data_IF_029806466827
#
_entry.id   IF_029806466827
#
_cell.length_a   1.000
_cell.length_b   1.000
_cell.length_c   1.000
_cell.angle_alpha   90.00
_cell.angle_beta   90.00
_cell.angle_gamma   90.00
#
_symmetry.space_group_name_H-M   'P 1'
#
loop_
_entity.id
_entity.type
_entity.pdbx_description
1 polymer ?
#
# COMPACT_ATOMS: atom_id res chain seq x y z
N UNK A 1 2.99 8.35 -5.74
CA UNK A 1 3.49 8.18 -7.20
C UNK A 1 4.00 6.62 -7.36
N UNK A 2 5.50 6.45 -6.53
CA UNK A 2 6.27 5.11 -6.40
C UNK A 2 5.47 4.13 -6.32
N UNK A 3 4.98 4.29 -4.82
CA UNK A 3 4.06 2.79 -4.91
C UNK A 3 3.10 2.35 -5.81
N UNK A 4 2.35 3.05 -6.89
CA UNK A 4 1.63 2.78 -7.74
C UNK A 4 2.55 2.27 -8.77
N UNK A 5 3.88 2.70 -9.10
CA UNK A 5 4.45 1.96 -9.95
C UNK A 5 4.84 0.63 -9.89
N UNK A 6 5.28 0.69 -8.28
CA UNK A 6 5.55 -0.72 -7.82
C UNK A 6 5.04 -2.00 -7.74
N UNK A 7 3.40 -1.95 -7.53
CA UNK A 7 2.25 -2.57 -7.67
C UNK A 7 1.44 -2.61 -8.83
N UNK A 8 2.24 -1.94 -9.90
CA UNK A 8 1.41 -1.68 -11.09
C UNK A 8 0.43 -1.79 -11.58
N UNK A 9 -0.13 -0.62 -10.51
CA UNK A 9 -1.59 -0.53 -10.82
C UNK A 9 -1.94 0.29 -12.14
N UNK A 10 -2.87 0.24 -12.35
CA UNK A 10 -4.11 0.75 -13.54
C UNK A 10 -5.36 1.40 -13.00
N UNK A 11 -4.18 2.53 -12.42
CA UNK A 11 -5.53 3.63 -11.94
C UNK A 11 -6.42 4.63 -12.75
N UNK A 12 -7.71 4.53 -12.71
CA UNK A 12 -8.62 5.52 -13.46
C UNK A 12 -8.40 7.09 -12.97
N UNK A 13 -8.53 6.79 -11.50
CA UNK A 13 -7.86 8.50 -10.49
C UNK A 13 -6.99 7.98 -9.54
N UNK A 14 -5.75 8.96 -10.05
CA UNK A 14 -4.38 8.86 -9.40
C UNK A 14 -4.83 9.28 -7.50
N UNK A 15 -5.18 10.61 -8.21
CA UNK A 15 -5.61 11.19 -6.95
C UNK A 15 -6.69 10.57 -5.66
N UNK A 16 -7.47 10.23 -6.01
CA UNK A 16 -8.12 9.35 -5.22
C UNK A 16 -8.04 7.79 -4.38
N UNK A 17 -7.02 7.59 -5.29
CA UNK A 17 -6.19 6.54 -5.15
C UNK A 17 -5.36 6.77 -3.62
N UNK A 18 -4.43 7.78 -4.01
CA UNK A 18 -3.57 8.65 -2.95
C UNK A 18 -4.37 9.11 -1.91
N UNK A 19 -5.48 9.76 -1.74
CA UNK A 19 -6.66 10.28 -0.66
C UNK A 19 -6.60 9.05 0.06
N UNK A 20 -7.37 7.44 -1.07
CA UNK A 20 -7.78 6.72 0.29
C UNK A 20 -6.53 6.20 1.03
N UNK A 21 -5.36 5.85 0.08
CA UNK A 21 -4.39 5.49 0.67
C UNK A 21 -3.78 6.45 2.02
N UNK A 22 -3.54 7.56 2.40
CA UNK A 22 -3.41 8.12 3.15
C UNK A 22 -4.81 8.30 4.37
N UNK A 23 -6.38 8.10 4.09
CA UNK A 23 -6.70 8.21 4.84
C UNK A 23 -6.89 6.50 5.24
N UNK A 24 -6.58 5.68 4.76
CA UNK A 24 -6.12 3.94 5.03
C UNK A 24 -4.56 4.09 5.99
N UNK A 25 -4.02 4.64 5.91
CA UNK A 25 -2.98 4.43 6.46
C UNK A 25 -2.57 5.82 7.81
N UNK A 26 -3.22 6.68 7.71
CA UNK A 26 -3.55 7.30 9.11
C UNK A 26 -4.07 6.87 9.70
N UNK A 27 -5.48 6.01 9.91
CA UNK A 27 -6.22 4.93 10.42
C UNK A 27 -5.10 4.28 11.49
N UNK A 28 -4.57 3.12 10.54
CA UNK A 28 -3.32 2.32 10.95
C UNK A 28 -2.70 2.96 12.00
N UNK A 29 -2.64 4.23 11.90
CA UNK A 29 -1.67 5.18 13.12
C UNK A 29 -2.43 5.46 14.22
N UNK A 30 -3.76 5.96 14.03
CA UNK A 30 -4.46 6.05 14.78
C UNK A 30 -5.04 5.56 16.26
N UNK A 31 -4.62 6.08 17.47
CA UNK A 31 -5.39 5.49 18.67
C UNK A 31 -7.13 4.82 18.56
N UNK A 32 -7.57 5.04 17.57
CA UNK A 32 -9.10 5.01 17.32
C UNK A 32 -9.35 3.05 16.79
N UNK A 33 -7.98 2.47 16.68
CA UNK A 33 -8.03 1.28 16.52
C UNK A 33 -8.04 0.43 17.48
N UNK A 34 -8.25 0.76 18.66
CA UNK A 34 -7.77 0.34 20.12
C UNK A 34 -9.68 0.53 20.19
N UNK A 35 -11.03 0.72 19.38
CA UNK A 35 -12.20 0.73 19.82
C UNK A 35 -12.54 -0.69 19.05
N UNK A 36 -12.82 -1.70 18.86
CA UNK A 36 -13.22 -3.33 18.60
C UNK A 36 -14.68 -3.03 18.83
N UNK A 37 -15.71 -1.68 17.99
CA UNK A 37 -17.01 -2.33 17.75
C UNK A 37 -16.93 -2.28 16.39
N UNK A 38 -17.46 -3.55 15.88
CA UNK A 38 -17.50 -4.08 14.56
C UNK A 38 -18.15 -3.42 13.49
N UNK A 39 -19.53 -2.99 13.79
CA UNK A 39 -20.01 -2.11 12.93
C UNK A 39 -19.99 -0.69 12.78
N UNK A 40 -18.96 0.13 13.92
CA UNK A 40 -18.66 1.26 13.58
C UNK A 40 -17.66 1.63 12.37
N UNK A 41 -16.27 0.24 12.69
CA UNK A 41 -15.28 -0.21 12.06
C UNK A 41 -15.42 -0.32 10.24
N UNK A 42 -16.80 -0.62 10.41
CA UNK A 42 -16.93 -0.72 8.46
C UNK A 42 -18.11 0.01 8.27
N UNK A 43 -18.30 1.21 8.61
CA UNK A 43 -19.04 2.33 8.52
C UNK A 43 -17.86 3.58 8.37
N UNK A 44 -16.54 3.17 8.93
CA UNK A 44 -15.68 4.08 9.07
C UNK A 44 -14.64 5.07 7.76
N UNK A 45 -14.37 5.88 7.31
CA UNK A 45 -14.00 6.54 6.49
C UNK A 45 -12.84 5.47 5.74
N UNK A 46 -11.59 4.61 6.83
CA UNK A 46 -10.58 4.34 6.42
C UNK A 46 -11.09 2.95 6.17
N UNK A 47 -12.18 1.98 6.41
CA UNK A 47 -12.86 1.05 6.31
C UNK A 47 -12.82 0.93 4.90
N UNK A 48 -13.72 2.03 4.08
CA UNK A 48 -14.24 2.71 3.04
C UNK A 48 -12.71 2.58 2.14
N UNK A 49 -11.85 3.34 2.20
CA UNK A 49 -10.57 3.52 1.75
C UNK A 49 -10.02 2.23 1.72
N UNK A 50 -9.71 1.33 2.89
CA UNK A 50 -9.44 -0.40 2.58
C UNK A 50 -9.96 -0.65 1.48
N UNK A 51 -11.30 -1.04 1.55
CA UNK A 51 -11.77 -1.43 0.26
C UNK A 51 -11.87 -1.08 -1.11
N UNK A 52 -11.55 0.09 -1.11
CA UNK A 52 -11.17 0.76 -2.28
C UNK A 52 -10.15 0.19 -2.88
N UNK A 53 -9.19 0.69 -1.91
CA UNK A 53 -7.57 -0.09 -2.35
C UNK A 53 -7.55 -1.54 -2.50
N UNK A 54 -8.28 -2.84 -1.82
CA UNK A 54 -8.37 -3.77 -2.40
C UNK A 54 -9.00 -4.51 -3.73
N UNK A 55 -9.95 -3.52 -4.00
CA UNK A 55 -10.63 -3.51 -5.25
C UNK A 55 -9.77 -3.09 -6.55
N UNK A 56 -8.72 -2.19 -6.33
CA UNK A 56 -7.68 -1.64 -7.24
C UNK A 56 -6.86 -2.87 -7.45
N UNK A 57 -6.00 -3.25 -6.69
CA UNK A 57 -5.19 -4.77 -6.14
C UNK A 57 -6.69 -5.88 -7.00
N UNK A 58 -7.22 -6.16 -6.77
CA UNK A 58 -7.92 -6.87 -7.17
C UNK A 58 -8.00 -7.19 -9.00
N UNK A 59 -8.45 -5.89 -9.23
CA UNK A 59 -8.30 -5.77 -10.62
C UNK A 59 -6.88 -5.73 -11.36
N UNK A 60 -5.80 -5.39 -10.94
CA UNK A 60 -4.86 -5.62 -11.36
C UNK A 60 -4.62 -7.50 -11.12
N UNK A 61 -4.81 -8.13 -10.19
CA UNK A 61 -4.88 -9.43 -10.34
C UNK A 61 -5.42 -9.82 -11.24
N UNK A 62 -6.74 -9.52 -11.79
CA UNK A 62 -7.66 -10.05 -13.22
C UNK A 62 -6.83 -9.70 -13.75
N UNK A 63 -6.29 -8.61 -14.55
CA UNK A 63 -5.51 -7.84 -15.56
C UNK A 63 -4.57 -9.30 -15.52
N UNK A 64 -3.81 -9.57 -14.58
CA UNK A 64 -2.35 -10.51 -14.71
C UNK A 64 -2.96 -12.08 -15.78
N UNK A 65 -4.09 -12.32 -14.55
CA UNK A 65 -4.47 -14.05 -15.18
C UNK A 65 -5.11 -14.01 -16.05
N UNK A 66 -5.25 -12.61 -16.91
CA UNK A 66 -5.90 -12.59 -18.19
C UNK A 66 -5.11 -12.58 -18.92
N UNK A 67 -4.09 -11.58 -19.02
CA UNK A 67 -2.81 -11.16 -20.16
C UNK A 67 -1.33 -12.01 -19.94
N UNK A 68 -1.52 -12.26 -18.57
CA UNK A 68 0.12 -12.96 -17.80
C UNK A 68 0.85 -12.00 -17.29
N UNK A 69 1.91 -12.53 -16.56
CA UNK A 69 2.62 -11.59 -15.81
C UNK A 69 3.55 -10.77 -16.38
N UNK A 70 3.72 -9.54 -16.15
CA UNK A 70 4.56 -8.34 -15.97
C UNK A 70 5.59 -8.15 -15.01
N UNK A 71 5.83 -6.86 -14.97
CA UNK A 71 7.28 -6.21 -14.04
C UNK A 71 6.93 -5.66 -12.86
N UNK A 72 5.68 -6.07 -12.71
CA UNK A 72 4.96 -5.16 -10.92
C UNK A 72 5.50 -6.40 -9.86
N UNK A 73 5.49 -6.01 -8.95
CA UNK A 73 5.57 -6.92 -7.77
C UNK A 73 3.94 -7.42 -7.43
N UNK A 74 3.10 -7.19 -7.81
CA UNK A 74 1.83 -8.07 -7.48
C UNK A 74 2.24 -8.92 -8.50
N UNK A 75 2.38 -9.10 -9.69
CA UNK A 75 2.90 -9.93 -10.62
C UNK A 75 4.35 -11.14 -10.35
N UNK A 76 5.28 -10.70 -9.60
CA UNK A 76 5.95 -11.55 -9.27
C UNK A 76 5.70 -12.09 -7.92
N UNK A 77 4.88 -11.68 -6.72
CA UNK A 77 3.79 -12.40 -5.65
C UNK A 77 2.82 -13.62 -6.54
N UNK A 78 2.10 -13.14 -7.16
CA UNK A 78 0.88 -13.93 -7.91
C UNK A 78 1.78 -15.25 -8.49
N UNK A 79 3.15 -15.13 -9.08
CA UNK A 79 2.81 -15.58 -9.78
C UNK A 79 4.29 -17.23 -9.62
N UNK A 80 4.87 -16.06 -8.13
CA UNK A 80 6.17 -16.69 -7.14
C UNK A 80 5.56 -18.23 -7.11
N UNK A 81 6.45 -18.97 -6.89
CA UNK A 81 5.91 -20.61 -6.59
C UNK A 81 7.50 -20.72 -5.74
N UNK A 82 6.94 -21.38 -4.53
CA UNK A 82 8.55 -21.78 -3.52
C UNK A 82 8.80 -23.07 -3.47
N UNK A 83 9.76 -23.46 -2.58
CA UNK A 83 10.20 -24.42 -2.63
C UNK A 83 9.54 -26.02 -2.64
N UNK A 84 8.15 -26.06 -2.27
CA UNK A 84 7.36 -26.81 -2.01
C UNK A 84 6.63 -26.78 -2.81
N UNK A 85 6.53 -26.11 -4.07
CA UNK A 85 5.69 -26.03 -5.48
C UNK A 85 4.57 -25.03 -4.94
N UNK A 86 4.42 -24.14 -3.58
CA UNK A 86 3.02 -23.20 -2.89
C UNK A 86 3.02 -22.31 -3.94
N UNK A 87 2.05 -21.97 -3.90
CA UNK A 87 1.38 -20.35 -4.72
C UNK A 87 0.94 -19.83 -3.33
N UNK A 88 0.89 -18.37 -3.17
CA UNK A 88 0.57 -17.30 -2.85
C UNK A 88 -1.09 -17.03 -3.25
N UNK A 89 -2.06 -17.69 -1.81
CA UNK A 89 -3.02 -17.23 -2.81
C UNK A 89 -3.71 -15.84 -2.80
N UNK A 90 -5.02 -15.35 -3.44
CA UNK A 90 -5.31 -14.14 -3.72
C UNK A 90 -4.93 -13.27 -2.56
N UNK A 91 -5.56 -13.35 -1.43
CA UNK A 91 -6.26 -12.52 -0.57
C UNK A 91 -4.39 -12.36 -0.02
N UNK A 92 -3.77 -13.35 -0.14
CA UNK A 92 -2.18 -13.12 0.63
C UNK A 92 -1.48 -12.25 -0.01
N UNK A 93 -1.49 -12.32 -1.31
CA UNK A 93 -0.94 -11.16 -2.24
C UNK A 93 -1.53 -10.03 -2.24
N UNK A 94 -2.87 -10.02 -1.84
CA UNK A 94 -3.71 -8.53 -1.75
C UNK A 94 -2.66 -8.08 -0.25
N UNK A 95 -3.24 -8.97 0.79
CA UNK A 95 -2.48 -8.59 2.32
C UNK A 95 -0.93 -8.11 1.98
N UNK A 96 -0.40 -9.07 1.47
CA UNK A 96 1.18 -8.25 1.07
C UNK A 96 1.60 -7.38 0.60
N UNK A 97 0.82 -7.41 -0.61
CA UNK A 97 0.80 -5.76 -1.34
C UNK A 97 0.35 -4.39 -0.34
N UNK A 98 -0.57 -4.53 0.40
CA UNK A 98 -0.93 -3.93 1.70
C UNK A 98 0.11 -3.79 2.96
N UNK A 99 0.37 -4.34 3.14
CA UNK A 99 2.05 -4.55 4.00
C UNK A 99 2.83 -3.62 3.25
N UNK A 100 3.06 -3.90 1.55
CA UNK A 100 4.40 -2.64 1.52
C UNK A 100 3.91 -1.78 1.24
N UNK A 101 2.96 -1.72 0.74
CA UNK A 101 2.77 0.17 0.79
C UNK A 101 2.63 0.97 2.42
N UNK A 102 2.44 0.11 3.14
CA UNK A 102 2.11 0.81 4.67
C UNK A 102 3.83 0.99 4.92
N UNK A 103 4.80 0.30 5.22
CA UNK A 103 5.98 -0.22 4.93
C UNK A 103 6.28 1.05 4.33
N UNK A 104 6.54 1.12 3.05
CA UNK A 104 7.52 2.52 1.96
C UNK A 104 6.81 3.43 2.41
N UNK A 105 5.41 3.64 3.00
CA UNK A 105 5.04 5.15 3.52
C UNK A 105 5.63 5.60 4.42
N UNK A 106 5.73 4.80 5.13
CA UNK A 106 6.14 5.09 6.86
C UNK A 106 7.31 5.33 6.61
N UNK A 107 8.27 3.99 6.48
CA UNK A 107 9.46 4.60 6.57
C UNK A 107 10.02 5.33 5.61
N UNK A 108 9.50 5.93 4.15
CA UNK A 108 9.94 6.91 3.34
C UNK A 108 9.71 8.36 4.08
N UNK A 109 8.21 8.49 4.54
CA UNK A 109 7.60 9.85 5.37
C UNK A 109 8.49 10.31 7.08
N UNK A 110 9.40 9.31 7.36
CA UNK A 110 10.22 9.07 8.48
C UNK A 110 11.28 9.50 7.81
N UNK A 111 12.16 8.99 6.87
CA UNK A 111 13.35 8.92 6.55
C UNK A 111 13.32 10.64 5.87
N UNK A 112 12.41 10.95 5.70
CA UNK A 112 12.27 12.89 4.80
C UNK A 112 12.58 13.68 5.95
N UNK A 113 11.32 13.32 6.83
CA UNK A 113 11.33 14.13 8.41
C UNK A 113 12.89 14.42 8.91
N UNK A 114 13.67 12.80 8.99
CA UNK A 114 14.48 13.17 9.51
C UNK A 114 15.59 13.85 9.11
N UNK A 115 15.39 13.71 7.55
CA UNK A 115 16.42 14.52 6.35
C UNK A 115 15.89 15.85 6.73
N UNK A 116 15.07 16.65 6.95
CA UNK A 116 14.61 17.47 7.14
C UNK A 116 15.23 18.36 8.17
N UNK A 117 14.94 17.71 9.44
CA UNK A 117 15.20 17.72 10.49
C UNK A 117 16.70 18.35 10.27
N UNK A 118 17.66 17.33 9.89
CA UNK A 118 18.96 17.12 9.88
C UNK A 118 19.34 18.46 9.37
N UNK A 119 18.77 19.12 7.97
CA UNK A 119 19.75 20.33 6.87
C UNK A 119 18.72 21.30 8.33
N UNK A 120 17.76 21.35 8.70
CA UNK A 120 17.63 22.47 9.44
C UNK A 120 18.78 22.76 10.91
N UNK A 121 19.25 21.90 11.15
CA UNK A 121 20.16 21.73 12.38
C UNK A 121 21.29 22.10 11.75
N UNK A 122 21.85 21.52 10.89
CA UNK A 122 23.13 21.73 10.42
C UNK A 122 22.93 22.79 9.10
N UNK A 123 22.57 24.13 9.01
CA UNK A 123 23.02 25.13 7.56
C UNK A 123 24.01 24.98 7.38
N UNK A 124 25.19 25.48 7.98
CA UNK A 124 26.38 25.63 7.64
C UNK A 124 27.42 24.50 6.65
N UNK A 125 26.46 23.13 6.77
CA UNK A 125 27.38 21.99 6.09
C UNK A 125 26.80 22.04 4.77
N UNK A 126 25.67 22.59 4.24
CA UNK A 126 25.34 22.45 2.63
C UNK A 126 24.66 23.80 1.88
N UNK A 127 26.14 25.13 2.82
CA UNK A 127 26.28 25.71 1.86
C UNK A 127 27.49 25.96 1.06
#
# INVERSE_FOLDING_TARGET
IVQRQLLGLNLPNVDAFREKLKIWTKAFFSILTLINIPWLVTRSAPYKAKVYIETQLEAKIDSLLKHGPDDSIISNMLFATDENATKLTREQVIENSLLLVLAGAETSAGTLTLAMLLLGLHPNKYH
#
